data_IF_550691313774
#
_entry.id   IF_550691313774
#
_cell.length_a   1.000
_cell.length_b   1.000
_cell.length_c   1.000
_cell.angle_alpha   90.00
_cell.angle_beta   90.00
_cell.angle_gamma   90.00
#
_symmetry.space_group_name_H-M   'P 1'
#
loop_
_entity.id
_entity.type
_entity.pdbx_description
1 polymer ?
#
# COMPACT_ATOMS: atom_id res chain seq x y z
N UNK A 1 31.26 74.46 20.89
CA UNK A 1 32.05 73.02 20.42
C UNK A 1 31.04 71.90 20.53
N UNK A 2 29.81 72.42 19.20
CA UNK A 2 28.94 71.33 18.67
C UNK A 2 29.12 70.10 18.62
N UNK A 3 28.13 69.21 19.08
CA UNK A 3 27.88 67.83 18.84
C UNK A 3 26.71 67.71 18.00
N UNK A 4 26.94 67.19 17.23
CA UNK A 4 25.51 66.77 16.25
C UNK A 4 25.21 65.52 16.05
N UNK A 5 24.31 65.02 16.88
CA UNK A 5 23.54 63.85 16.96
C UNK A 5 22.73 63.69 15.83
N UNK A 6 22.91 62.63 14.65
CA UNK A 6 22.68 62.02 13.77
C UNK A 6 21.62 61.65 14.56
N UNK A 7 20.46 61.98 14.57
CA UNK A 7 18.98 60.56 14.53
C UNK A 7 18.73 59.54 13.39
N UNK A 8 19.61 58.54 12.91
CA UNK A 8 19.27 57.45 12.09
C UNK A 8 17.58 56.94 12.62
N UNK A 9 16.64 57.37 11.46
CA UNK A 9 15.64 56.74 11.91
C UNK A 9 15.64 55.46 10.85
N UNK A 10 15.71 54.26 11.55
CA UNK A 10 15.54 52.87 10.71
C UNK A 10 14.19 52.28 10.18
N UNK A 11 13.77 52.80 9.12
CA UNK A 11 12.34 52.87 8.58
C UNK A 11 12.31 50.93 8.33
N UNK A 12 12.00 50.40 9.10
CA UNK A 12 11.61 48.95 9.17
C UNK A 12 10.51 48.83 8.00
N UNK A 13 10.45 48.40 6.58
CA UNK A 13 9.54 48.10 5.91
C UNK A 13 9.41 46.95 5.88
N UNK A 14 8.54 46.67 7.12
CA UNK A 14 7.62 45.28 7.08
C UNK A 14 6.78 44.91 5.79
N UNK A 15 8.05 44.27 4.63
CA UNK A 15 7.10 43.36 3.55
C UNK A 15 6.11 42.21 4.06
N UNK A 16 4.84 42.79 4.38
CA UNK A 16 3.42 41.86 4.35
C UNK A 16 3.40 41.59 2.81
N UNK A 17 3.99 39.93 3.13
CA UNK A 17 3.26 38.92 2.00
C UNK A 17 1.84 38.95 1.89
N UNK A 18 1.47 39.96 1.25
CA UNK A 18 -0.07 39.66 1.13
C UNK A 18 -0.70 38.54 0.64
N UNK A 19 -1.26 37.69 0.86
CA UNK A 19 -1.34 36.33 0.79
C UNK A 19 -2.72 37.09 -0.02
N UNK A 20 -2.72 37.26 -1.35
CA UNK A 20 -3.98 37.58 -2.33
C UNK A 20 -5.09 36.54 -2.21
N UNK A 21 -5.80 35.93 -1.77
CA UNK A 21 -7.14 35.17 -1.49
C UNK A 21 -7.75 35.52 -3.09
N UNK A 22 -8.32 35.06 -4.37
CA UNK A 22 -9.05 34.87 -5.04
C UNK A 22 -10.47 34.85 -4.83
N UNK A 23 -11.15 35.57 -5.70
CA UNK A 23 -13.03 34.93 -5.87
C UNK A 23 -12.85 33.94 -6.60
N UNK A 24 -13.48 33.39 -7.15
CA UNK A 24 -14.12 32.01 -7.47
C UNK A 24 -15.67 32.57 -8.44
N UNK A 25 -15.12 33.13 -9.85
CA UNK A 25 -16.73 33.30 -10.39
C UNK A 25 -16.78 32.32 -11.70
N UNK A 26 -16.05 31.15 -11.86
CA UNK A 26 -16.35 30.47 -12.65
C UNK A 26 -15.26 29.17 -12.21
N UNK A 27 -16.37 27.61 -12.60
CA UNK A 27 -15.50 26.78 -12.60
C UNK A 27 -14.90 25.50 -13.46
N UNK A 28 -14.19 25.30 -14.40
CA UNK A 28 -14.03 24.57 -15.42
C UNK A 28 -12.90 23.48 -15.20
N UNK A 29 -13.70 22.22 -15.21
CA UNK A 29 -13.14 21.11 -14.84
C UNK A 29 -13.69 20.40 -16.63
N UNK A 30 -12.08 19.62 -16.79
CA UNK A 30 -11.55 18.86 -17.77
C UNK A 30 -11.30 17.44 -17.72
N UNK A 31 -10.98 16.25 -18.41
CA UNK A 31 -10.65 15.09 -18.18
C UNK A 31 -11.60 14.35 -17.49
N UNK A 32 -12.57 14.41 -16.77
CA UNK A 32 -13.72 13.98 -16.29
C UNK A 32 -14.04 12.92 -17.08
N UNK A 33 -14.31 11.88 -16.44
CA UNK A 33 -14.66 10.72 -17.70
C UNK A 33 -15.79 10.03 -16.87
N UNK A 34 -16.14 9.88 -15.57
CA UNK A 34 -16.96 9.30 -14.62
C UNK A 34 -17.56 10.14 -13.56
N UNK A 35 -16.65 10.84 -13.06
CA UNK A 35 -17.02 11.34 -11.96
C UNK A 35 -17.35 12.73 -12.53
N UNK A 36 -18.45 13.42 -11.68
CA UNK A 36 -19.35 14.76 -12.23
C UNK A 36 -18.65 15.53 -11.59
N UNK A 37 -18.89 17.01 -12.84
CA UNK A 37 -17.97 17.71 -11.73
C UNK A 37 -18.44 18.62 -10.77
N UNK A 38 -19.94 18.57 -10.46
CA UNK A 38 -20.80 18.76 -9.10
C UNK A 38 -19.94 17.44 -7.90
N UNK A 39 -19.52 16.51 -8.03
CA UNK A 39 -18.90 15.51 -7.30
C UNK A 39 -17.75 15.96 -6.81
N UNK A 40 -17.38 16.29 -8.17
CA UNK A 40 -15.65 17.07 -7.79
C UNK A 40 -15.46 18.23 -7.11
N UNK A 41 -16.60 19.07 -7.32
CA UNK A 41 -16.46 20.04 -6.12
C UNK A 41 -16.99 20.03 -5.02
N UNK A 42 -17.73 18.46 -4.00
CA UNK A 42 -18.13 18.13 -2.85
C UNK A 42 -16.74 17.61 -2.50
N UNK A 43 -16.41 16.43 -3.21
CA UNK A 43 -14.80 15.67 -3.00
C UNK A 43 -13.52 17.42 -2.44
N UNK A 44 -13.54 17.94 -3.69
CA UNK A 44 -13.00 19.21 -3.44
C UNK A 44 -13.07 20.14 -1.95
N UNK A 45 -14.41 20.06 -1.85
CA UNK A 45 -14.98 21.01 -0.59
C UNK A 45 -14.70 22.57 -1.24
N UNK A 46 -15.18 22.90 -2.36
CA UNK A 46 -15.13 24.40 -2.87
C UNK A 46 -16.43 24.63 -3.97
N UNK A 47 -16.50 25.46 -4.30
CA UNK A 47 -17.71 26.50 -4.92
C UNK A 47 -17.72 27.40 -5.62
N UNK A 48 -18.58 27.97 -6.94
CA UNK A 48 -18.44 29.39 -7.19
C UNK A 48 -18.76 30.27 -6.38
N UNK A 49 -17.92 31.34 -6.30
CA UNK A 49 -18.23 32.26 -4.69
C UNK A 49 -17.12 32.38 -3.54
N UNK A 50 -16.21 31.02 -3.60
CA UNK A 50 -14.78 30.43 -2.82
C UNK A 50 -14.18 31.65 -2.95
N UNK A 51 -13.53 32.55 -1.79
CA UNK A 51 -12.20 32.84 -1.72
C UNK A 51 -10.93 31.96 -1.10
N UNK A 52 -10.12 31.86 -2.61
CA UNK A 52 -9.09 30.73 -2.41
C UNK A 52 -7.95 31.36 -2.95
N UNK A 53 -7.22 30.89 -1.31
CA UNK A 53 -6.01 30.94 -1.36
C UNK A 53 -4.96 29.93 -2.38
N UNK A 54 -3.84 30.11 -2.36
CA UNK A 54 -3.11 29.01 -2.70
C UNK A 54 -2.92 27.60 -1.46
N UNK A 55 -3.19 28.15 -0.47
CA UNK A 55 -3.13 26.95 1.37
C UNK A 55 -4.30 26.33 0.29
N UNK A 56 -5.62 26.90 0.47
CA UNK A 56 -7.32 26.33 -0.22
C UNK A 56 -6.64 25.51 -1.78
N UNK A 57 -6.09 25.80 -2.55
CA UNK A 57 -6.11 24.99 -3.75
C UNK A 57 -5.26 23.75 -3.11
N UNK A 58 -4.07 23.68 -2.31
CA UNK A 58 -3.56 23.15 -2.15
C UNK A 58 -4.54 21.32 -1.11
N UNK A 59 -5.18 22.26 -0.45
CA UNK A 59 -6.47 21.57 0.29
C UNK A 59 -7.44 20.77 -0.67
N UNK A 60 -7.64 21.37 -1.41
CA UNK A 60 -8.78 20.59 -2.74
C UNK A 60 -7.65 19.85 -3.13
N UNK A 61 -6.34 19.73 -3.53
CA UNK A 61 -5.67 18.78 -4.54
C UNK A 61 -5.61 17.56 -3.32
N UNK A 62 -5.59 17.55 -2.00
CA UNK A 62 -5.80 16.73 -1.19
C UNK A 62 -6.72 16.14 -0.36
N UNK A 63 -7.61 16.70 -0.86
CA UNK A 63 -8.93 16.49 -0.59
C UNK A 63 -9.48 15.42 -1.51
N UNK A 64 -8.91 15.80 -3.08
CA UNK A 64 -9.09 15.07 -4.27
C UNK A 64 -8.67 13.55 -4.41
N UNK A 65 -7.15 13.81 -4.10
CA UNK A 65 -6.00 12.69 -4.01
C UNK A 65 -6.52 11.55 -2.97
N UNK A 66 -7.20 12.16 -1.83
CA UNK A 66 -7.58 11.19 -0.95
C UNK A 66 -8.72 10.22 -0.86
N UNK A 67 -9.27 10.74 -2.10
CA UNK A 67 -10.61 9.92 -2.66
C UNK A 67 -10.32 8.54 -3.40
N UNK A 68 -8.85 8.27 -3.87
CA UNK A 68 -8.35 7.50 -4.56
C UNK A 68 -8.90 7.42 -6.24
N UNK A 69 -9.90 8.74 -6.10
CA UNK A 69 -10.55 8.25 -8.01
C UNK A 69 -9.46 9.18 -8.95
N UNK A 70 -8.53 9.58 -8.56
CA UNK A 70 -7.73 10.48 -9.55
C UNK A 70 -6.45 9.85 -9.49
N UNK A 71 -5.48 9.79 -10.60
CA UNK A 71 -4.15 9.84 -10.64
C UNK A 71 -3.82 10.99 -11.03
N UNK A 72 -3.90 11.94 -11.25
CA UNK A 72 -2.97 13.17 -11.61
C UNK A 72 -4.42 14.51 -11.52
N UNK A 73 -4.09 15.06 -10.74
CA UNK A 73 -5.15 16.44 -10.65
C UNK A 73 -3.89 17.91 -10.78
N UNK A 74 -4.48 18.73 -12.03
CA UNK A 74 -3.85 20.14 -11.61
C UNK A 74 -4.60 21.26 -11.47
N UNK A 75 -4.67 21.83 -10.89
CA UNK A 75 -5.34 23.11 -10.59
C UNK A 75 -4.62 24.53 -10.73
N UNK A 76 -5.23 25.42 -11.45
CA UNK A 76 -4.63 26.85 -11.79
C UNK A 76 -6.33 27.21 -11.37
N UNK A 77 -5.66 28.89 -10.38
CA UNK A 77 -6.13 29.64 -10.44
C UNK A 77 -6.45 31.52 -11.23
N UNK A 78 -6.97 31.62 -11.91
CA UNK A 78 -6.51 32.63 -13.22
C UNK A 78 -7.92 33.48 -13.73
N UNK A 79 -8.02 34.69 -13.01
CA UNK A 79 -8.79 35.34 -14.00
C UNK A 79 -9.96 35.06 -13.37
N UNK A 80 -10.24 34.83 -12.13
CA UNK A 80 -11.55 34.58 -11.23
C UNK A 80 -11.98 33.22 -11.90
N UNK A 81 -11.18 32.52 -12.54
CA UNK A 81 -11.75 31.22 -13.27
C UNK A 81 -11.06 29.38 -12.37
N UNK A 82 -11.24 29.10 -11.94
CA UNK A 82 -10.35 27.96 -11.05
C UNK A 82 -10.79 26.62 -12.20
N UNK A 83 -9.80 26.40 -12.78
CA UNK A 83 -8.86 25.00 -14.44
C UNK A 83 -9.22 24.15 -13.03
N UNK A 84 -9.29 23.29 -13.50
CA UNK A 84 -9.77 21.53 -12.99
C UNK A 84 -9.00 20.80 -13.98
N UNK A 85 -7.18 20.31 -14.05
CA UNK A 85 -7.65 19.08 -15.23
C UNK A 85 -7.48 18.00 -13.97
N UNK A 86 -8.25 17.13 -14.74
CA UNK A 86 -7.85 15.82 -13.67
C UNK A 86 -7.26 14.67 -14.96
N UNK A 87 -6.69 13.73 -14.45
CA UNK A 87 -6.81 12.26 -14.97
C UNK A 87 -7.76 11.27 -13.75
N UNK A 88 -8.56 10.60 -14.30
CA UNK A 88 -9.25 9.54 -13.31
C UNK A 88 -8.59 7.99 -13.32
N UNK A 89 -8.14 7.70 -12.15
CA UNK A 89 -7.72 6.20 -11.85
C UNK A 89 -8.71 5.37 -12.68
N UNK A 90 -7.78 4.15 -13.35
CA UNK A 90 -8.88 3.18 -13.93
C UNK A 90 -9.48 2.34 -13.00
N UNK A 91 -11.22 1.94 -13.46
CA UNK A 91 -11.44 0.91 -12.66
C UNK A 91 -11.18 -0.73 -12.34
N UNK A 92 -10.53 -1.29 -11.63
CA UNK A 92 -10.70 -2.42 -11.63
C UNK A 92 -11.77 -3.52 -11.95
N UNK A 93 -11.75 -3.61 -13.37
CA UNK A 93 -12.85 -5.01 -13.79
C UNK A 93 -12.97 -6.36 -13.21
N UNK A 94 -12.04 -6.62 -12.90
CA UNK A 94 -11.38 -8.03 -12.24
C UNK A 94 -10.32 -8.62 -11.78
N UNK A 95 -10.15 -9.32 -10.51
CA UNK A 95 -9.00 -9.84 -10.33
C UNK A 95 -8.46 -11.42 -10.29
N UNK A 96 -7.88 -11.34 -10.47
CA UNK A 96 -7.24 -13.39 -11.02
C UNK A 96 -5.87 -13.13 -10.84
N UNK A 97 -5.98 -14.78 -9.78
CA UNK A 97 -4.88 -15.42 -9.10
C UNK A 97 -4.75 -16.31 -9.00
N UNK A 98 -3.34 -17.08 -10.38
CA UNK A 98 -3.04 -18.22 -11.08
C UNK A 98 -1.74 -18.92 -9.74
N UNK A 99 -1.91 -19.96 -9.90
CA UNK A 99 -0.92 -20.66 -9.06
C UNK A 99 -1.02 -21.12 -7.68
N UNK A 100 -2.41 -20.45 -7.70
CA UNK A 100 -2.94 -21.33 -5.96
C UNK A 100 -4.22 -22.40 -6.31
N UNK A 101 -3.23 -23.85 -5.95
CA UNK A 101 -3.72 -25.02 -5.99
C UNK A 101 -5.43 -25.01 -5.47
N UNK A 102 -5.22 -24.36 -4.28
CA UNK A 102 -6.11 -25.05 -3.18
C UNK A 102 -7.42 -23.73 -3.61
N UNK A 103 -8.44 -23.86 -4.15
CA UNK A 103 -9.51 -22.94 -4.26
C UNK A 103 -10.26 -22.47 -3.40
N UNK A 104 -10.07 -22.81 -2.13
CA UNK A 104 -10.66 -22.19 -0.58
C UNK A 104 -9.42 -21.37 -0.13
N UNK A 105 -7.90 -21.73 -0.42
CA UNK A 105 -7.21 -20.25 0.20
C UNK A 105 -6.65 -18.88 -0.82
N UNK A 106 -7.01 -19.11 -1.91
CA UNK A 106 -7.39 -18.46 -2.99
C UNK A 106 -8.39 -17.40 -2.09
N UNK A 107 -9.56 -18.03 -2.46
CA UNK A 107 -10.93 -17.23 -2.04
C UNK A 107 -10.67 -16.56 -0.92
N UNK A 108 -9.94 -16.98 0.13
CA UNK A 108 -10.02 -16.43 1.75
C UNK A 108 -8.63 -15.61 1.23
N UNK A 109 -7.56 -15.39 0.12
CA UNK A 109 -6.30 -14.68 -0.17
C UNK A 109 -7.42 -13.34 -0.81
N UNK A 110 -8.45 -13.80 -2.06
CA UNK A 110 -9.12 -12.55 -2.48
C UNK A 110 -9.80 -11.91 -1.31
N UNK A 111 -9.91 -12.24 -0.45
CA UNK A 111 -11.14 -11.42 -0.10
C UNK A 111 -10.12 -10.68 1.43
N UNK A 112 -8.94 -10.88 1.37
CA UNK A 112 -8.01 -10.21 2.10
C UNK A 112 -7.19 -8.97 1.86
N UNK A 113 -6.77 -9.12 -0.10
CA UNK A 113 -6.37 -8.10 -1.00
C UNK A 113 -6.96 -6.46 -0.54
N UNK A 114 -6.06 -5.59 -0.20
CA UNK A 114 -6.68 -4.11 -0.65
C UNK A 114 -7.29 -3.74 -2.21
N UNK A 115 -6.97 -3.92 -3.08
CA UNK A 115 -7.31 -4.26 -3.93
C UNK A 115 -9.10 -5.10 -4.36
N UNK A 116 -9.65 -4.07 -4.79
CA UNK A 116 -10.89 -4.34 -5.00
C UNK A 116 -11.89 -4.41 -6.13
N UNK A 117 -12.66 -5.36 -7.14
CA UNK A 117 -13.20 -5.08 -7.83
C UNK A 117 -14.29 -3.59 -7.93
N UNK A 118 -14.34 -3.00 -8.84
CA UNK A 118 -15.26 -1.97 -9.05
C UNK A 118 -14.59 -0.28 -8.27
N UNK A 119 -13.37 -0.90 -7.24
CA UNK A 119 -12.81 0.35 -6.75
C UNK A 119 -11.76 0.92 -7.83
N UNK A 120 -11.52 2.07 -7.58
CA UNK A 120 -10.35 2.97 -8.58
C UNK A 120 -8.72 1.83 -8.19
N UNK A 121 -8.15 1.81 -9.04
CA UNK A 121 -6.53 0.64 -9.10
C UNK A 121 -5.54 2.20 -8.79
N UNK A 122 -4.95 1.54 -7.62
CA UNK A 122 -3.89 2.50 -7.00
C UNK A 122 -2.56 1.20 -6.78
N UNK A 123 -1.74 2.07 -7.66
CA UNK A 123 -0.39 1.31 -7.75
C UNK A 123 0.29 0.67 -6.03
N UNK A 124 0.40 1.92 -5.57
CA UNK A 124 0.59 1.25 -3.83
C UNK A 124 -0.46 0.25 -3.02
N UNK A 125 -1.71 -0.15 -3.72
CA UNK A 125 -2.71 -1.66 -3.11
C UNK A 125 -1.66 -2.74 -3.90
N UNK A 126 -1.35 -2.60 -5.17
CA UNK A 126 -0.62 -3.66 -5.54
C UNK A 126 0.63 -4.10 -4.82
N UNK A 127 1.55 -3.42 -4.26
CA UNK A 127 2.79 -3.37 -3.71
C UNK A 127 2.29 -4.60 -2.20
N UNK A 128 1.10 -3.75 -1.28
CA UNK A 128 0.53 -4.12 -0.24
C UNK A 128 0.11 -5.41 -0.32
N UNK A 129 -0.49 -5.99 -1.39
CA UNK A 129 -1.19 -6.92 -1.54
C UNK A 129 -0.14 -8.28 -2.14
N UNK A 130 0.95 -7.68 -2.65
CA UNK A 130 1.81 -8.80 -2.75
C UNK A 130 2.55 -9.15 -1.50
N UNK A 131 2.93 -7.99 -0.91
CA UNK A 131 3.63 -8.00 0.57
C UNK A 131 2.57 -9.06 1.38
N UNK A 132 1.29 -8.88 1.13
CA UNK A 132 0.46 -9.84 2.11
C UNK A 132 0.05 -11.32 1.80
N UNK A 133 0.43 -11.36 0.53
CA UNK A 133 -0.19 -12.74 -0.35
C UNK A 133 1.10 -13.40 0.32
N UNK A 134 2.59 -12.53 -0.03
CA UNK A 134 4.12 -13.17 0.39
C UNK A 134 3.90 -13.98 1.43
N UNK A 135 3.57 -13.20 2.67
CA UNK A 135 2.93 -13.43 4.19
C UNK A 135 2.72 -14.43 4.37
N UNK A 136 1.43 -14.62 3.70
CA UNK A 136 0.55 -15.60 3.90
C UNK A 136 1.02 -16.98 3.48
N UNK A 137 1.88 -16.85 2.00
CA UNK A 137 2.08 -18.33 1.79
C UNK A 137 3.55 -18.93 2.11
N UNK A 138 4.13 -17.68 2.83
CA UNK A 138 5.32 -17.71 3.74
C UNK A 138 5.16 -18.79 4.75
N UNK A 139 4.00 -18.47 5.50
CA UNK A 139 3.63 -18.84 6.82
C UNK A 139 2.74 -20.30 6.31
N UNK A 140 2.48 -20.60 5.26
CA UNK A 140 2.13 -22.02 4.84
C UNK A 140 3.15 -22.72 4.42
N UNK A 141 4.49 -22.42 4.79
CA UNK A 141 5.69 -22.96 4.29
C UNK A 141 5.89 -23.10 2.78
N UNK A 142 5.87 -22.19 1.94
CA UNK A 142 6.48 -21.26 0.94
C UNK A 142 7.02 -20.37 1.00
N UNK A 143 8.90 -20.78 0.98
CA UNK A 143 9.54 -19.60 1.48
C UNK A 143 10.35 -18.70 0.24
N UNK A 144 9.99 -19.34 -1.13
CA UNK A 144 10.61 -19.28 -2.32
C UNK A 144 9.35 -18.85 -2.88
N UNK A 145 8.08 -18.14 -2.65
CA UNK A 145 7.07 -17.48 -3.59
C UNK A 145 8.04 -16.86 -4.50
N UNK A 146 7.34 -16.32 -5.65
CA UNK A 146 7.84 -15.55 -6.59
C UNK A 146 6.22 -15.19 -6.86
N UNK A 147 5.98 -13.95 -6.98
CA UNK A 147 4.82 -12.80 -7.89
C UNK A 147 4.48 -11.79 -8.71
N UNK A 148 4.59 -12.55 -10.05
CA UNK A 148 4.25 -11.41 -10.70
C UNK A 148 3.22 -11.08 -11.32
N UNK A 149 2.63 -9.84 -11.23
CA UNK A 149 1.54 -8.96 -11.41
C UNK A 149 1.79 -8.66 -12.71
N UNK A 150 0.42 -9.35 -13.38
CA UNK A 150 0.15 -8.33 -14.51
C UNK A 150 -1.05 -7.25 -15.01
N UNK A 151 -1.07 -6.20 -15.80
CA UNK A 151 -2.26 -5.26 -15.55
C UNK A 151 -2.36 -5.53 -17.08
N UNK A 152 -3.83 -5.70 -17.33
CA UNK A 152 -4.08 -5.51 -18.75
C UNK A 152 -5.65 -4.40 -18.64
N UNK A 153 -5.03 -3.34 -18.95
CA UNK A 153 -5.46 -2.16 -19.66
C UNK A 153 -6.75 -2.54 -20.50
N UNK A 154 -8.05 -2.38 -20.20
CA UNK A 154 -8.78 -2.70 -21.45
C UNK A 154 -9.70 -1.01 -21.75
N UNK A 155 -10.68 -1.07 -22.83
CA UNK A 155 -11.43 0.00 -22.85
C UNK A 155 -12.20 0.37 -21.45
N UNK A 156 -12.78 1.64 -22.21
CA UNK A 156 -13.38 2.47 -20.37
C UNK A 156 -13.03 2.77 -19.49
N UNK A 157 -11.39 3.24 -19.81
CA UNK A 157 -10.43 3.29 -18.64
C UNK A 157 -11.04 1.93 -17.46
N UNK A 158 -10.90 0.94 -17.55
CA UNK A 158 -10.71 -0.27 -17.18
C UNK A 158 -9.50 -1.00 -16.81
N UNK A 159 -9.13 -1.83 -15.52
CA UNK A 159 -8.03 -2.72 -15.44
C UNK A 159 -8.52 -3.91 -15.40
N UNK A 160 -7.90 -5.18 -15.93
CA UNK A 160 -7.76 -6.64 -15.28
C UNK A 160 -6.43 -6.65 -14.50
N UNK A 161 -6.58 -7.18 -13.04
CA UNK A 161 -5.16 -7.39 -12.18
C UNK A 161 -5.16 -8.85 -12.06
N UNK A 162 -4.03 -9.40 -12.87
CA UNK A 162 -3.68 -10.84 -12.27
C UNK A 162 -2.42 -10.96 -12.14
N UNK A 163 -2.15 -11.81 -10.30
CA UNK A 163 -1.15 -12.12 -9.97
C UNK A 163 -0.75 -12.93 -10.25
N UNK A 164 0.16 -13.76 -10.90
CA UNK A 164 1.13 -15.35 -11.23
C UNK A 164 1.54 -15.38 -10.39
N UNK A 165 1.49 -16.64 -8.99
CA UNK A 165 1.95 -17.05 -8.19
C UNK A 165 2.57 -18.34 -8.69
N UNK A 166 3.99 -18.43 -8.60
CA UNK A 166 4.99 -19.37 -8.21
C UNK A 166 5.36 -19.66 -7.09
N UNK A 167 4.91 -20.77 -6.43
CA UNK A 167 4.82 -21.37 -4.80
C UNK A 167 6.24 -21.80 -4.62
N UNK A 168 6.98 -22.11 -5.67
CA UNK A 168 8.60 -22.99 -5.58
C UNK A 168 8.31 -24.12 -4.41
N UNK A 169 9.05 -24.41 -4.09
CA UNK A 169 9.13 -25.79 -3.50
C UNK A 169 8.91 -25.24 -2.03
N UNK A 170 8.62 -25.82 -0.99
CA UNK A 170 8.33 -25.65 0.45
C UNK A 170 9.84 -25.95 0.80
N UNK A 171 10.29 -25.35 1.78
CA UNK A 171 10.94 -25.30 2.36
C UNK A 171 11.46 -26.43 3.66
N UNK A 172 12.29 -27.40 3.43
CA UNK A 172 12.30 -28.16 4.29
C UNK A 172 13.64 -28.17 5.57
N UNK A 173 13.18 -29.29 6.26
CA UNK A 173 14.47 -28.86 7.11
C UNK A 173 15.10 -29.83 7.39
N UNK A 174 16.59 -30.23 7.08
CA UNK A 174 17.52 -30.71 6.46
C UNK A 174 17.86 -31.34 7.76
N UNK A 175 18.64 -30.53 8.92
CA UNK A 175 19.26 -31.06 10.23
C UNK A 175 18.63 -30.24 11.42
N UNK A 176 18.51 -30.71 12.46
CA UNK A 176 18.08 -29.77 13.68
C UNK A 176 19.54 -29.65 15.00
N UNK A 177 20.08 -28.68 14.79
CA UNK A 177 21.11 -29.19 15.77
C UNK A 177 21.18 -28.59 17.10
N UNK A 178 21.37 -28.73 17.90
CA UNK A 178 21.43 -28.08 19.33
C UNK A 178 22.64 -27.90 19.95
N UNK A 179 23.29 -26.39 20.26
CA UNK A 179 23.92 -25.80 20.34
C UNK A 179 23.85 -25.39 22.05
N UNK A 180 25.02 -25.07 22.77
CA UNK A 180 25.09 -24.98 24.17
C UNK A 180 25.30 -25.69 25.09
N UNK A 181 24.69 -25.48 26.48
CA UNK A 181 25.54 -26.61 27.54
C UNK A 181 24.91 -28.18 27.33
N UNK A 182 25.79 -29.05 27.18
CA UNK A 182 25.32 -30.33 27.22
C UNK A 182 24.76 -30.98 28.21
N UNK A 183 23.63 -30.81 29.20
CA UNK A 183 23.04 -31.41 29.95
C UNK A 183 22.26 -32.41 29.19
N UNK A 184 21.43 -32.11 28.60
CA UNK A 184 21.08 -33.44 28.04
C UNK A 184 21.49 -33.58 26.28
N UNK A 185 21.11 -34.88 26.03
CA UNK A 185 21.56 -35.43 24.67
C UNK A 185 20.65 -35.32 23.42
N UNK A 186 20.77 -34.87 22.25
CA UNK A 186 20.32 -34.09 21.01
C UNK A 186 19.40 -34.74 20.96
N UNK A 187 19.63 -36.80 21.02
CA UNK A 187 18.22 -37.57 20.99
C UNK A 187 17.14 -37.45 22.07
N UNK A 188 17.26 -36.94 23.22
CA UNK A 188 16.13 -36.42 24.42
C UNK A 188 15.19 -35.24 23.70
N UNK A 189 16.39 -33.99 23.34
CA UNK A 189 15.99 -32.67 23.08
C UNK A 189 14.68 -32.71 21.85
N UNK A 190 15.62 -33.63 20.81
CA UNK A 190 15.03 -34.37 19.62
C UNK A 190 13.11 -34.72 19.78
N UNK A 191 13.05 -35.34 20.86
CA UNK A 191 11.72 -36.34 21.42
C UNK A 191 11.08 -35.02 22.01
N UNK A 192 11.64 -33.74 22.47
CA UNK A 192 10.71 -32.62 23.11
C UNK A 192 9.69 -31.75 21.85
N UNK A 193 10.63 -31.89 20.74
CA UNK A 193 10.23 -30.88 19.51
C UNK A 193 9.03 -31.66 18.93
N UNK A 194 8.63 -30.76 18.46
CA UNK A 194 7.27 -31.43 17.41
C UNK A 194 8.07 -31.35 15.69
N UNK A 195 8.78 -30.74 15.26
CA UNK A 195 9.45 -30.56 14.38
C UNK A 195 10.43 -31.75 13.88
N UNK A 196 10.70 -32.14 12.30
CA UNK A 196 11.62 -33.75 12.31
C UNK A 196 12.40 -32.97 11.04
N UNK A 197 13.48 -33.63 10.82
CA UNK A 197 14.24 -33.61 9.57
C UNK A 197 13.71 -34.37 8.79
N UNK A 198 13.92 -33.59 7.28
CA UNK A 198 13.65 -34.21 6.04
C UNK A 198 14.30 -35.99 5.85
N UNK A 199 13.97 -36.86 6.08
CA UNK A 199 14.63 -38.13 6.03
C UNK A 199 13.70 -38.88 4.62
N UNK A 200 13.90 -39.77 3.89
CA UNK A 200 13.39 -40.33 2.64
C UNK A 200 12.38 -41.20 3.17
N UNK A 201 12.52 -41.75 4.28
CA UNK A 201 10.99 -42.77 4.92
C UNK A 201 9.82 -41.76 5.42
N UNK A 202 10.21 -40.40 5.46
CA UNK A 202 9.19 -39.32 5.86
C UNK A 202 8.41 -38.90 5.49
N UNK A 203 7.88 -39.15 3.91
CA UNK A 203 7.60 -38.95 2.83
C UNK A 203 5.93 -38.16 3.27
N UNK A 204 5.48 -38.76 3.82
CA UNK A 204 3.65 -38.84 4.39
C UNK A 204 3.84 -37.31 5.79
N UNK A 205 5.44 -37.35 6.42
CA UNK A 205 4.97 -35.89 7.65
C UNK A 205 5.23 -34.54 6.77
N UNK A 206 4.20 -34.08 7.59
CA UNK A 206 4.26 -32.41 7.14
C UNK A 206 4.94 -31.59 8.12
N UNK A 207 5.46 -32.17 9.45
CA UNK A 207 6.67 -32.04 10.20
C UNK A 207 8.07 -31.62 9.23
N UNK A 208 8.44 -32.13 8.88
CA UNK A 208 9.97 -31.71 8.04
C UNK A 208 9.50 -30.45 7.27
N UNK A 209 8.31 -29.93 6.91
CA UNK A 209 8.77 -28.73 6.07
C UNK A 209 8.77 -27.87 7.30
N UNK A 210 9.61 -26.60 6.93
CA UNK A 210 9.39 -25.34 7.97
C UNK A 210 8.53 -24.52 8.16
N UNK A 211 8.32 -24.62 9.53
CA UNK A 211 6.91 -23.56 9.48
C UNK A 211 7.13 -22.76 11.20
N UNK A 212 6.94 -21.65 10.93
CA UNK A 212 7.03 -20.71 11.98
C UNK A 212 6.24 -20.53 12.98
N UNK A 213 5.70 -21.03 13.32
CA UNK A 213 4.61 -21.34 14.26
C UNK A 213 5.33 -22.50 14.89
N UNK A 214 5.28 -23.46 14.29
CA UNK A 214 6.13 -24.50 14.85
C UNK A 214 7.36 -24.35 15.46
N UNK A 215 8.01 -23.87 14.66
CA UNK A 215 9.32 -23.33 15.75
C UNK A 215 9.23 -22.53 17.29
N UNK A 216 8.71 -21.71 16.66
CA UNK A 216 8.16 -21.30 18.28
C UNK A 216 7.12 -21.80 19.14
N UNK A 217 6.54 -23.36 18.33
CA UNK A 217 6.27 -23.66 20.02
C UNK A 217 7.65 -24.80 20.58
N UNK A 218 8.32 -25.25 19.30
CA UNK A 218 9.59 -26.12 19.76
C UNK A 218 10.44 -25.34 20.71
N UNK A 219 10.69 -24.15 20.36
CA UNK A 219 11.37 -23.20 21.55
C UNK A 219 10.65 -23.08 23.42
N UNK A 220 9.07 -23.15 23.03
CA UNK A 220 8.46 -23.35 24.17
C UNK A 220 8.71 -24.14 24.84
N UNK A 221 8.46 -25.54 23.78
CA UNK A 221 8.77 -26.45 24.31
C UNK A 221 10.14 -27.33 25.38
N UNK A 222 10.96 -26.50 25.06
CA UNK A 222 12.59 -26.75 25.42
C UNK A 222 12.88 -25.74 26.46
N UNK A 223 11.84 -24.99 26.11
CA UNK A 223 11.97 -23.37 27.25
C UNK A 223 11.31 -24.35 28.90
N UNK A 224 10.38 -25.07 28.72
CA UNK A 224 9.67 -26.05 29.58
C UNK A 224 10.02 -27.07 30.23
N UNK A 225 11.15 -27.29 29.60
CA UNK A 225 11.72 -29.23 29.45
C UNK A 225 12.96 -29.39 30.91
#
# INVERSE_FOLDING_TARGET
MFSNFIKINFFIFVFSSACFAEVVNKIDVSGNLRVSEETIKVLGNFEVGSDLSNQDLNKIIKNLYSTDFFKDINLSLNNNTLKIEILENPIIQSIVMNGIKKKDMEKEMLKLLSVKEKNSYVPYNIDKDIELITNILKSSGFYFVEIDTVLVSNNNNTVDIIYNIDLGDKASIQKIKFTGDKKYKDRKLQNVITSEENKFWKFLSNKKYLDKQRVDLDIRLLDNF
#
